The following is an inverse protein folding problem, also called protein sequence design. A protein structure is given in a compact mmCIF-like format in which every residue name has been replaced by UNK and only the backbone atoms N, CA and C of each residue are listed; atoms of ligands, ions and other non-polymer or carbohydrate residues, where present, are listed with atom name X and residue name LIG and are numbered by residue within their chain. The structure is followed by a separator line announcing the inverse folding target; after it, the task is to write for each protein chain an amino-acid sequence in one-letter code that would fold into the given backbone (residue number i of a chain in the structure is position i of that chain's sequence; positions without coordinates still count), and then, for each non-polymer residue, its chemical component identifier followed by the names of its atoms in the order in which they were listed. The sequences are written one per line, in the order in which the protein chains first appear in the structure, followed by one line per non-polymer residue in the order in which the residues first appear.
data_IF_791726833233
#
_entry.id   IF_791726833233
#
_cell.length_a   1.000
_cell.length_b   1.000
_cell.length_c   1.000
_cell.angle_alpha   90.00
_cell.angle_beta   90.00
_cell.angle_gamma   90.00
#
_symmetry.space_group_name_H-M   'P 1'
#
loop_
_entity.id
_entity.type
_entity.pdbx_description
1 polymer ?
#
# COMPACT_ATOMS: atom_id res chain seq x y z
N UNK A 1 -63.06 1.55 13.03
CA UNK A 1 -63.03 1.12 11.86
C UNK A 1 -61.85 0.07 11.53
N UNK A 2 -62.58 -0.93 12.04
CA UNK A 2 -61.24 -2.16 12.17
C UNK A 2 -60.70 -2.89 10.76
N UNK A 3 -59.87 -3.08 11.09
CA UNK A 3 -58.64 -4.06 10.38
C UNK A 3 -59.28 -5.47 9.46
N UNK A 4 -58.79 -5.40 8.09
CA UNK A 4 -58.03 -6.60 7.23
C UNK A 4 -57.47 -6.12 6.22
N UNK A 5 -55.86 -6.23 6.50
CA UNK A 5 -54.70 -6.19 5.27
C UNK A 5 -54.42 -7.80 5.51
N UNK A 6 -54.87 -8.45 4.81
CA UNK A 6 -54.29 -9.81 4.57
C UNK A 6 -52.84 -10.20 4.03
N UNK A 7 -52.12 -10.50 5.16
CA UNK A 7 -50.65 -10.47 4.60
C UNK A 7 -50.77 -11.80 4.20
N UNK A 8 -50.46 -12.45 3.18
CA UNK A 8 -49.99 -13.79 2.59
C UNK A 8 -48.68 -13.94 2.92
N UNK A 9 -48.61 -14.30 3.88
CA UNK A 9 -47.28 -15.14 5.07
C UNK A 9 -46.12 -16.08 3.41
N UNK A 10 -45.13 -15.73 3.29
CA UNK A 10 -44.14 -16.40 2.26
C UNK A 10 -43.93 -17.61 2.84
N UNK A 11 -44.20 -18.49 1.73
CA UNK A 11 -44.45 -20.20 2.30
C UNK A 11 -42.64 -20.78 2.66
N UNK A 12 -42.53 -21.16 3.66
CA UNK A 12 -40.96 -21.81 3.88
C UNK A 12 -40.63 -22.60 3.09
N UNK A 13 -39.22 -22.64 3.00
CA UNK A 13 -38.43 -24.06 1.61
C UNK A 13 -39.31 -25.07 1.99
N UNK A 14 -39.41 -25.79 3.22
CA UNK A 14 -40.44 -27.09 3.30
C UNK A 14 -41.57 -26.90 2.75
N UNK A 15 -42.37 -25.92 3.02
CA UNK A 15 -43.66 -25.90 2.31
C UNK A 15 -43.41 -26.18 0.91
N UNK A 16 -42.53 -25.44 0.30
CA UNK A 16 -42.21 -25.91 -0.93
C UNK A 16 -41.78 -27.08 -1.61
N UNK A 17 -41.46 -27.27 -1.16
CA UNK A 17 -40.76 -28.85 -1.32
C UNK A 17 -42.14 -29.74 -0.87
N UNK A 18 -42.71 -29.96 -0.11
CA UNK A 18 -43.80 -30.90 0.24
C UNK A 18 -44.63 -30.24 -1.09
N UNK A 19 -44.95 -29.38 -1.62
CA UNK A 19 -45.73 -28.75 -2.95
C UNK A 19 -44.96 -29.23 -3.82
N UNK A 20 -43.72 -29.73 -4.16
CA UNK A 20 -43.02 -30.27 -5.24
C UNK A 20 -43.23 -31.73 -5.01
N UNK A 21 -43.06 -32.22 -3.91
CA UNK A 21 -43.34 -34.01 -3.77
C UNK A 21 -44.70 -34.13 -3.80
N UNK A 22 -45.92 -33.37 -3.64
CA UNK A 22 -47.62 -33.76 -3.95
C UNK A 22 -47.35 -33.68 -5.27
N UNK A 23 -47.11 -32.58 -6.00
CA UNK A 23 -47.35 -32.60 -7.29
C UNK A 23 -46.62 -33.94 -8.25
N UNK A 24 -45.30 -33.98 -7.93
CA UNK A 24 -44.62 -35.14 -8.30
C UNK A 24 -45.64 -36.76 -8.09
N UNK A 25 -46.86 -37.15 -6.79
CA UNK A 25 -47.19 -37.83 -6.99
C UNK A 25 -48.35 -37.87 -7.70
N UNK A 26 -49.07 -36.47 -7.72
CA UNK A 26 -49.85 -36.59 -8.50
C UNK A 26 -50.11 -36.97 -10.31
N UNK A 27 -48.17 -36.50 -10.73
CA UNK A 27 -48.07 -36.76 -12.48
C UNK A 27 -47.98 -38.15 -12.26
N UNK A 28 -47.49 -38.82 -11.12
CA UNK A 28 -47.38 -40.49 -10.85
C UNK A 28 -48.96 -41.19 -11.21
N UNK A 29 -49.92 -40.41 -10.36
CA UNK A 29 -51.41 -41.24 -10.54
C UNK A 29 -51.98 -40.97 -12.28
N UNK A 30 -51.40 -39.59 -12.80
CA UNK A 30 -52.20 -39.54 -14.67
C UNK A 30 -51.48 -40.09 -14.72
N UNK A 31 -49.94 -41.11 -14.58
CA UNK A 31 -49.39 -41.95 -15.36
C UNK A 31 -49.75 -43.02 -15.58
N UNK A 32 -50.80 -43.70 -14.39
CA UNK A 32 -51.18 -44.74 -14.26
C UNK A 32 -52.80 -45.17 -14.63
N UNK A 33 -53.16 -44.05 -15.69
CA UNK A 33 -54.23 -44.65 -16.74
C UNK A 33 -55.61 -44.67 -16.07
N UNK A 34 -56.23 -43.68 -15.56
CA UNK A 34 -57.35 -43.39 -15.70
C UNK A 34 -57.85 -41.72 -16.22
N UNK A 35 -59.01 -41.98 -17.36
CA UNK A 35 -59.27 -40.78 -18.27
C UNK A 35 -60.07 -39.88 -17.47
N UNK A 36 -59.55 -38.33 -17.94
CA UNK A 36 -60.72 -37.29 -18.35
C UNK A 36 -59.76 -35.92 -18.64
N UNK A 37 -60.22 -35.21 -20.08
CA UNK A 37 -59.61 -34.82 -20.70
C UNK A 37 -60.19 -33.06 -20.45
N UNK A 38 -59.87 -33.43 -18.66
CA UNK A 38 -60.19 -31.77 -18.52
C UNK A 38 -59.25 -31.22 -17.72
N UNK A 39 -57.82 -31.92 -17.57
CA UNK A 39 -57.04 -31.36 -16.41
C UNK A 39 -55.83 -30.66 -16.74
N UNK A 40 -55.60 -31.18 -17.97
CA UNK A 40 -54.59 -31.08 -19.08
C UNK A 40 -54.25 -29.56 -18.96
N UNK A 41 -54.77 -28.52 -19.55
CA UNK A 41 -55.09 -27.65 -19.05
C UNK A 41 -54.79 -26.18 -18.30
N UNK A 42 -55.00 -26.72 -17.21
CA UNK A 42 -55.39 -26.72 -15.75
C UNK A 42 -53.38 -26.62 -15.50
N UNK A 43 -52.93 -27.98 -15.34
CA UNK A 43 -51.50 -28.35 -15.30
C UNK A 43 -50.79 -27.96 -15.85
N UNK A 44 -50.60 -27.36 -17.23
CA UNK A 44 -49.84 -26.87 -17.63
C UNK A 44 -49.70 -25.03 -17.69
N UNK A 45 -50.86 -24.42 -17.12
CA UNK A 45 -51.18 -23.27 -16.53
C UNK A 45 -50.37 -23.07 -15.11
N UNK A 46 -50.29 -23.96 -14.18
CA UNK A 46 -49.63 -24.14 -13.33
C UNK A 46 -48.43 -24.74 -12.95
N UNK A 47 -48.06 -24.94 -14.33
CA UNK A 47 -46.59 -25.46 -14.07
C UNK A 47 -45.50 -23.95 -14.62
N UNK A 48 -46.08 -23.76 -15.80
CA UNK A 48 -45.71 -22.05 -16.46
C UNK A 48 -45.76 -20.67 -15.09
N UNK A 49 -46.28 -20.96 -14.26
CA UNK A 49 -46.26 -20.50 -13.48
C UNK A 49 -45.09 -20.49 -11.98
N UNK A 50 -45.18 -21.74 -11.87
CA UNK A 50 -44.11 -22.50 -10.79
C UNK A 50 -43.41 -22.25 -11.72
N UNK A 51 -42.50 -22.25 -12.89
CA UNK A 51 -41.69 -22.21 -13.42
C UNK A 51 -40.91 -20.92 -13.49
N UNK A 52 -41.98 -19.99 -13.59
CA UNK A 52 -41.73 -18.14 -13.68
C UNK A 52 -41.30 -18.11 -12.43
N UNK A 53 -42.17 -19.01 -11.55
CA UNK A 53 -41.62 -17.81 -9.79
C UNK A 53 -40.45 -19.35 -9.01
N UNK A 54 -39.87 -19.76 -9.90
CA UNK A 54 -38.62 -20.59 -9.83
C UNK A 54 -37.72 -19.91 -10.38
N UNK A 55 -37.53 -19.38 -11.60
CA UNK A 55 -36.43 -18.54 -12.18
C UNK A 55 -36.65 -17.37 -11.61
N UNK A 56 -37.65 -16.37 -11.07
CA UNK A 56 -37.25 -15.38 -10.39
C UNK A 56 -36.84 -15.64 -9.26
N UNK A 57 -37.12 -17.03 -8.49
CA UNK A 57 -36.38 -17.18 -6.82
C UNK A 57 -35.16 -17.56 -7.48
N UNK A 58 -34.34 -18.32 -8.27
CA UNK A 58 -32.82 -18.25 -8.82
C UNK A 58 -32.32 -17.73 -8.66
N UNK A 59 -33.18 -16.12 -9.87
CA UNK A 59 -32.48 -14.89 -10.33
C UNK A 59 -32.35 -14.25 -8.48
N UNK A 60 -33.41 -14.20 -7.56
CA UNK A 60 -33.17 -13.45 -6.13
C UNK A 60 -32.46 -14.33 -5.53
N UNK A 61 -31.76 -15.73 -5.84
CA UNK A 61 -30.62 -16.35 -5.16
C UNK A 61 -29.20 -16.04 -5.86
N UNK A 62 -29.00 -15.56 -7.01
CA UNK A 62 -28.15 -15.28 -7.55
C UNK A 62 -27.62 -14.15 -7.07
N UNK A 63 -28.59 -12.97 -6.95
CA UNK A 63 -28.73 -11.69 -6.42
C UNK A 63 -28.41 -11.66 -4.99
N UNK A 64 -28.89 -12.44 -4.42
CA UNK A 64 -28.53 -12.83 -2.81
C UNK A 64 -27.05 -13.39 -2.70
N UNK A 65 -26.44 -14.12 -3.60
CA UNK A 65 -25.39 -14.25 -3.53
C UNK A 65 -24.30 -13.12 -3.71
N UNK A 66 -24.19 -12.74 -4.55
CA UNK A 66 -23.89 -11.32 -4.83
C UNK A 66 -23.66 -10.51 -3.55
N UNK A 67 -25.34 -10.45 -2.94
CA UNK A 67 -24.83 -9.43 -2.18
C UNK A 67 -24.17 -10.16 -0.67
N UNK A 68 -23.87 -11.70 -0.68
CA UNK A 68 -23.64 -11.79 0.46
C UNK A 68 -22.04 -12.35 0.05
N UNK A 69 -21.60 -12.27 -1.16
CA UNK A 69 -20.38 -11.75 -1.81
C UNK A 69 -20.04 -10.77 -0.95
N UNK A 70 -20.25 -9.34 -1.56
CA UNK A 70 -20.49 -8.21 -0.92
C UNK A 70 -20.13 -8.08 0.79
N UNK A 71 -21.57 -8.58 1.41
CA UNK A 71 -20.91 -8.40 2.83
C UNK A 71 -19.84 -9.38 3.39
N UNK A 72 -19.67 -10.03 2.43
CA UNK A 72 -18.39 -11.02 2.94
C UNK A 72 -16.89 -10.17 3.34
N UNK A 73 -17.43 -9.69 1.95
CA UNK A 73 -16.40 -8.82 1.63
C UNK A 73 -15.91 -7.17 2.46
N UNK A 74 -16.49 -6.80 3.03
CA UNK A 74 -16.77 -5.67 4.07
C UNK A 74 -16.95 -6.06 5.24
N UNK A 75 -17.18 -7.30 5.64
CA UNK A 75 -16.58 -8.30 6.93
C UNK A 75 -15.26 -8.21 6.79
N UNK A 76 -14.76 -8.80 5.82
CA UNK A 76 -13.01 -8.66 5.83
C UNK A 76 -12.02 -7.93 6.09
N UNK A 77 -12.69 -6.58 5.41
CA UNK A 77 -12.27 -4.84 5.45
C UNK A 77 -12.25 -4.55 6.59
N UNK A 78 -13.25 -4.83 7.26
CA UNK A 78 -14.04 -4.51 8.60
C UNK A 78 -12.77 -5.30 9.67
N UNK A 79 -12.68 -6.28 9.43
CA UNK A 79 -11.93 -7.36 10.35
C UNK A 79 -10.58 -6.92 9.87
N UNK A 80 -10.07 -6.81 9.32
CA UNK A 80 -8.34 -5.70 8.52
C UNK A 80 -8.95 -4.56 9.40
N UNK A 81 -9.56 -3.56 9.15
CA UNK A 81 -9.38 -1.94 10.04
C UNK A 81 -9.54 -2.41 11.38
N UNK A 82 -10.30 -3.16 12.16
CA UNK A 82 -10.34 -3.81 13.34
C UNK A 82 -8.83 -4.41 14.00
N UNK A 83 -7.84 -5.30 13.87
CA UNK A 83 -7.23 -5.63 13.64
C UNK A 83 -5.94 -4.46 13.38
N UNK A 84 -5.81 -4.00 12.80
CA UNK A 84 -4.92 -2.45 12.69
C UNK A 84 -5.24 -1.53 13.51
N UNK A 85 -6.01 -1.28 14.47
CA UNK A 85 -7.20 -0.57 15.27
C UNK A 85 -6.22 -1.06 16.29
N UNK A 86 -6.46 -2.25 16.58
CA UNK A 86 -5.95 -2.89 17.85
C UNK A 86 -4.60 -2.97 17.99
N UNK A 87 -3.83 -2.95 17.05
CA UNK A 87 -2.43 -3.10 16.82
C UNK A 87 -1.67 -1.48 16.78
N UNK A 88 -2.17 -0.22 16.18
CA UNK A 88 -2.08 0.73 16.48
C UNK A 88 -2.22 1.03 18.27
N UNK A 89 -3.59 0.30 18.85
CA UNK A 89 -3.36 1.22 20.27
C UNK A 89 -2.70 0.30 21.29
N UNK A 90 -2.46 -0.80 21.00
CA UNK A 90 -1.12 -1.50 21.54
C UNK A 90 0.33 -0.90 20.98
N UNK A 91 0.71 -0.82 20.02
CA UNK A 91 1.73 0.42 19.07
C UNK A 91 1.86 1.57 20.20
N UNK A 92 0.73 1.95 20.07
CA UNK A 92 0.80 3.42 21.01
C UNK A 92 1.05 3.40 22.75
N UNK A 93 0.57 2.12 22.89
CA UNK A 93 0.33 2.04 24.69
C UNK A 93 2.03 1.17 24.91
N UNK A 94 2.96 0.44 23.73
CA UNK A 94 4.15 -0.04 23.79
C UNK A 94 5.15 1.40 23.86
N UNK A 95 4.99 2.34 22.57
CA UNK A 95 5.75 3.62 22.47
C UNK A 95 5.74 4.58 23.35
N UNK A 96 4.69 4.67 23.98
CA UNK A 96 4.46 5.41 25.36
C UNK A 96 4.95 4.75 26.64
N UNK A 97 5.38 3.60 26.96
CA UNK A 97 6.02 2.95 27.97
C UNK A 97 7.57 3.05 27.67
N UNK A 98 8.10 2.73 26.33
CA UNK A 98 9.10 2.72 25.78
C UNK A 98 9.70 4.34 25.50
N UNK A 99 8.84 5.57 25.55
CA UNK A 99 9.05 6.69 25.80
C UNK A 99 9.38 7.44 26.79
N UNK A 100 8.80 6.56 28.15
CA UNK A 100 8.49 7.10 29.40
C UNK A 100 9.99 6.32 29.70
N UNK A 101 10.57 5.23 29.15
CA UNK A 101 11.77 4.69 29.99
C UNK A 101 12.65 5.49 29.30
N UNK A 102 12.69 5.87 28.02
CA UNK A 102 13.77 6.59 27.21
C UNK A 102 13.79 8.07 27.64
N UNK A 103 12.89 8.45 28.26
CA UNK A 103 12.73 10.03 28.97
C UNK A 103 13.60 9.94 30.68
N UNK A 104 13.14 8.28 31.39
CA UNK A 104 13.88 8.55 32.46
C UNK A 104 15.41 7.95 32.31
N UNK A 105 16.02 7.27 31.49
CA UNK A 105 17.23 6.91 31.24
C UNK A 105 18.09 8.33 30.73
N UNK A 106 17.52 9.38 30.21
CA UNK A 106 17.77 10.37 29.44
C UNK A 106 17.80 11.49 30.44
N UNK A 107 17.21 11.55 31.70
CA UNK A 107 17.01 12.39 32.48
C UNK A 107 18.36 11.64 33.39
N UNK A 108 18.45 10.29 33.43
CA UNK A 108 19.69 9.66 34.46
C UNK A 108 21.22 10.66 33.59
N UNK A 109 20.90 10.12 32.33
CA UNK A 109 22.15 10.42 31.72
C UNK A 109 22.23 11.75 31.53
N UNK A 110 22.04 12.91 31.84
CA UNK A 110 21.24 14.04 31.91
C UNK A 110 21.91 14.47 33.05
N UNK A 111 21.24 14.23 34.57
CA UNK A 111 21.69 14.18 35.40
C UNK A 111 23.12 13.89 36.02
N UNK A 112 23.76 12.69 34.94
CA UNK A 112 25.55 12.51 35.02
C UNK A 112 26.22 12.97 34.93
N UNK A 113 25.71 13.75 33.19
CA UNK A 113 26.57 14.31 32.62
C UNK A 113 26.60 15.93 33.62
N UNK A 114 26.28 16.47 33.91
CA UNK A 114 25.68 17.66 34.79
C UNK A 114 26.24 17.37 35.93
N UNK A 115 26.43 16.63 36.51
CA UNK A 115 27.03 16.31 37.75
C UNK A 115 29.16 15.72 37.30
N UNK A 116 29.15 15.16 36.14
CA UNK A 116 30.39 15.64 35.83
C UNK A 116 31.29 16.74 35.49
N UNK A 117 30.18 17.14 34.31
CA UNK A 117 30.57 18.92 33.94
C UNK A 117 31.27 19.67 35.22
N UNK A 118 29.85 19.77 36.53
CA UNK A 118 30.36 20.20 38.10
C UNK A 118 31.69 20.35 38.46
N UNK A 119 31.70 18.47 38.56
CA UNK A 119 32.70 17.87 39.02
C UNK A 119 34.39 18.78 38.66
N UNK A 120 33.95 18.77 37.11
CA UNK A 120 34.74 19.36 36.26
C UNK A 120 35.73 20.28 36.27
N UNK A 121 34.40 21.69 36.79
CA UNK A 121 34.38 22.76 36.81
C UNK A 121 35.29 23.55 37.86
N UNK A 122 34.82 22.30 38.97
CA UNK A 122 35.59 21.93 40.25
C UNK A 122 37.31 21.58 40.25
N UNK A 123 37.22 21.02 39.44
CA UNK A 123 38.33 20.45 39.47
C UNK A 123 39.24 21.78 38.25
N UNK A 124 38.93 22.57 36.98
CA UNK A 124 39.33 23.54 36.70
C UNK A 124 39.92 24.51 37.49
N UNK A 125 38.34 24.78 38.81
CA UNK A 125 38.53 26.12 39.63
C UNK A 125 39.80 25.85 40.68
N UNK A 126 39.90 24.70 40.98
CA UNK A 126 41.42 23.51 41.87
C UNK A 126 42.33 24.07 40.97
N UNK A 127 42.51 23.59 39.44
CA UNK A 127 43.75 24.06 39.07
C UNK A 127 44.09 25.23 38.56
N UNK A 128 43.42 26.21 38.69
CA UNK A 128 43.11 27.29 37.93
C UNK A 128 43.97 28.39 39.11
N UNK A 129 43.25 28.08 40.70
CA UNK A 129 44.02 28.43 41.85
C UNK A 129 45.22 27.96 41.78
N UNK A 130 45.62 27.13 41.38
CA UNK A 130 47.20 26.50 41.72
C UNK A 130 47.92 26.87 40.33
N UNK A 131 47.53 27.69 39.26
CA UNK A 131 48.09 27.92 38.17
C UNK A 131 48.22 29.51 38.60
N UNK A 132 47.45 30.15 39.22
CA UNK A 132 47.44 31.58 39.59
C UNK A 132 48.77 32.11 40.17
N UNK A 133 48.94 30.99 41.47
CA UNK A 133 50.14 31.03 42.14
C UNK A 133 51.56 30.83 41.07
N UNK A 134 51.37 30.42 40.21
CA UNK A 134 52.65 30.29 38.80
C UNK A 134 53.01 31.14 37.61
N UNK A 135 51.98 31.34 37.26
CA UNK A 135 51.41 32.34 36.73
C UNK A 135 51.82 33.90 36.39
N UNK A 136 52.52 34.27 37.72
CA UNK A 136 52.66 36.05 37.97
C UNK A 136 53.91 36.20 37.00
N UNK A 137 54.48 35.77 36.07
CA UNK A 137 56.01 35.86 35.39
C UNK A 137 56.08 36.17 34.41
N UNK A 138 55.12 35.50 33.50
CA UNK A 138 54.96 35.71 31.75
C UNK A 138 54.30 35.84 30.75
N UNK A 139 52.93 37.44 31.22
CA UNK A 139 52.39 37.72 29.92
C UNK A 139 53.44 38.80 29.57
N UNK A 140 53.29 38.91 28.27
CA UNK A 140 53.21 40.17 27.34
C UNK A 140 53.47 39.74 25.86
N UNK A 141 53.86 38.91 25.29
CA UNK A 141 54.30 38.84 24.27
C UNK A 141 53.31 38.65 22.79
N UNK A 142 52.22 37.49 23.46
CA UNK A 142 51.61 36.90 22.39
C UNK A 142 49.75 37.45 21.75
N UNK A 143 49.48 38.79 22.68
CA UNK A 143 48.21 38.78 22.23
C UNK A 143 48.11 40.38 21.48
N UNK A 144 48.77 40.54 20.72
CA UNK A 144 49.10 41.18 19.23
C UNK A 144 48.22 40.44 17.85
N UNK A 145 48.50 39.15 17.83
CA UNK A 145 48.96 37.96 16.47
C UNK A 145 47.17 38.05 16.75
N UNK A 146 46.89 36.97 17.84
CA UNK A 146 45.36 36.34 17.80
C UNK A 146 44.42 37.29 17.61
N UNK A 147 44.08 38.56 17.55
CA UNK A 147 43.48 39.33 17.32
C UNK A 147 43.27 39.60 15.73
N UNK A 148 44.46 39.24 15.26
CA UNK A 148 43.90 39.67 13.65
C UNK A 148 43.30 38.55 12.94
N UNK A 149 43.86 37.50 13.36
CA UNK A 149 43.41 36.27 12.53
C UNK A 149 41.79 36.17 13.37
N UNK A 150 41.33 36.29 14.52
CA UNK A 150 39.72 35.97 14.66
C UNK A 150 39.01 37.16 14.12
N UNK A 151 39.31 38.35 13.57
CA UNK A 151 38.52 39.05 12.95
C UNK A 151 38.30 39.25 11.27
N UNK A 152 39.47 37.94 10.66
CA UNK A 152 39.26 37.74 9.54
C UNK A 152 38.63 36.74 9.07
N UNK A 153 38.38 35.68 10.36
CA UNK A 153 37.53 34.38 10.10
C UNK A 153 36.41 34.79 10.52
N UNK A 154 36.07 35.80 11.53
CA UNK A 154 34.35 35.85 11.65
C UNK A 154 34.00 36.75 10.04
N UNK A 155 35.01 37.66 9.76
CA UNK A 155 34.03 38.48 7.94
C UNK A 155 34.17 37.13 7.12
N UNK A 156 34.83 36.26 6.95
CA UNK A 156 34.31 35.23 5.66
C UNK A 156 33.29 34.63 6.70
N UNK A 157 33.39 33.98 7.81
CA UNK A 157 32.13 33.21 8.39
C UNK A 157 30.97 33.86 7.80
N UNK A 158 30.57 35.35 8.06
CA UNK A 158 29.62 36.12 8.14
C UNK A 158 28.79 36.32 6.44
N UNK A 159 30.13 36.33 5.79
CA UNK A 159 29.54 36.17 4.42
C UNK A 159 29.62 34.78 3.47
N UNK A 160 29.70 33.94 4.13
CA UNK A 160 29.47 32.55 3.55
C UNK A 160 29.02 32.02 4.43
N UNK A 161 27.99 32.81 5.22
CA UNK A 161 26.76 32.16 6.15
C UNK A 161 25.86 32.73 5.73
N UNK A 162 25.93 34.41 5.63
CA UNK A 162 25.01 34.87 5.10
C UNK A 162 24.25 34.85 3.65
N UNK A 163 25.25 33.72 2.91
CA UNK A 163 24.52 33.62 1.64
C UNK A 163 24.20 32.12 1.42
N UNK A 164 24.25 31.38 2.66
CA UNK A 164 24.17 29.52 2.59
C UNK A 164 22.50 29.98 3.60
N UNK A 165 22.46 30.67 4.60
CA UNK A 165 21.15 30.29 5.38
C UNK A 165 20.00 31.26 4.41
N UNK A 166 20.23 32.23 3.33
CA UNK A 166 18.89 32.85 2.59
C UNK A 166 18.71 31.96 1.49
N UNK A 167 18.74 30.69 1.23
CA UNK A 167 18.64 29.98 0.79
C UNK A 167 19.15 28.33 1.06
N UNK A 168 18.77 27.88 1.63
CA UNK A 168 19.09 26.15 2.00
C UNK A 168 17.78 25.60 1.63
N UNK A 169 17.00 25.56 0.54
CA UNK A 169 15.88 25.13 -0.23
C UNK A 169 16.63 23.12 0.40
N UNK A 170 15.61 22.67 0.98
CA UNK A 170 15.82 21.62 1.54
C UNK A 170 16.17 20.06 0.27
N UNK A 171 17.31 19.71 0.33
CA UNK A 171 17.21 18.59 -0.80
C UNK A 171 15.78 17.63 -0.94
N UNK A 172 15.56 17.64 -2.19
CA UNK A 172 14.21 16.83 -2.33
C UNK A 172 12.68 17.72 -2.14
N UNK A 173 12.61 19.16 -1.64
CA UNK A 173 11.93 19.81 -1.78
C UNK A 173 11.10 19.96 -3.72
N UNK A 174 11.67 20.28 -4.14
CA UNK A 174 11.28 20.08 -5.64
C UNK A 174 10.57 18.44 -5.86
N UNK A 175 10.52 17.62 -5.52
CA UNK A 175 10.05 16.02 -5.81
C UNK A 175 8.69 16.71 -4.90
N UNK A 176 8.27 16.94 -4.42
CA UNK A 176 7.06 17.32 -3.81
C UNK A 176 6.23 17.25 -4.24
N UNK A 177 4.79 16.29 -4.89
CA UNK A 177 3.90 16.65 -5.07
C UNK A 177 2.90 16.61 -4.62
N UNK A 178 1.70 17.76 -4.87
CA UNK A 178 0.28 17.85 -4.13
C UNK A 178 -0.72 16.73 -4.88
N UNK A 179 -1.05 15.80 -4.24
CA UNK A 179 -2.43 15.09 -4.50
C UNK A 179 -3.37 15.08 -3.96
N UNK A 180 -4.46 15.20 -4.50
CA UNK A 180 -5.74 14.45 -3.70
C UNK A 180 -5.56 12.75 -2.78
N UNK A 181 -6.08 12.74 -2.00
CA UNK A 181 -6.39 11.11 -1.59
C UNK A 181 -6.20 10.53 -2.48
N UNK A 182 -5.50 9.22 -2.77
CA UNK A 182 -6.04 7.79 -3.67
C UNK A 182 -6.56 6.48 -2.88
N UNK A 183 -7.49 6.14 -2.94
CA UNK A 183 -7.99 5.44 -2.63
C UNK A 183 -7.67 3.84 -3.61
N UNK A 184 -7.15 2.68 -2.80
CA UNK A 184 -6.84 1.50 -4.31
C UNK A 184 -7.23 0.14 -3.34
N UNK A 185 -7.12 -0.60 -3.97
CA UNK A 185 -7.78 -1.98 -3.63
C UNK A 185 -6.87 -2.93 -4.16
N UNK A 186 -6.95 -3.99 -3.63
CA UNK A 186 -5.73 -5.20 -3.93
C UNK A 186 -6.51 -6.61 -3.73
N UNK A 187 -6.24 -7.35 -4.61
CA UNK A 187 -6.68 -9.13 -4.07
C UNK A 187 -5.52 -9.96 -4.91
N UNK A 188 -5.41 -11.63 -3.98
CA UNK A 188 -4.68 -12.31 -4.62
C UNK A 188 -6.17 -13.28 -4.76
N UNK A 189 -5.95 -14.15 -6.04
CA UNK A 189 -6.85 -15.48 -6.21
C UNK A 189 -5.67 -16.47 -6.48
N UNK A 190 -6.69 -17.45 -6.27
CA UNK A 190 -5.61 -19.12 -6.09
C UNK A 190 -5.98 -19.38 -7.81
N UNK A 191 -5.51 -20.34 -8.72
CA UNK A 191 -6.09 -20.85 -9.82
C UNK A 191 -7.49 -21.92 -9.59
N UNK A 192 -7.74 -21.92 -8.49
CA UNK A 192 -9.79 -21.92 -8.20
C UNK A 192 -10.71 -20.75 -7.95
N UNK A 193 -10.02 -19.77 -8.13
CA UNK A 193 -10.60 -18.58 -7.63
C UNK A 193 -11.57 -17.64 -6.49
N UNK A 194 -10.67 -18.07 -5.70
CA UNK A 194 -10.48 -18.37 -4.23
C UNK A 194 -9.79 -16.85 -3.98
N UNK A 195 -10.01 -16.36 -2.87
CA UNK A 195 -9.54 -15.12 -2.54
C UNK A 195 -8.55 -15.82 -1.81
N UNK A 196 -7.17 -15.70 -1.52
CA UNK A 196 -6.39 -15.76 -0.53
C UNK A 196 -5.58 -14.53 -0.05
N UNK A 197 -4.92 -14.64 1.42
CA UNK A 197 -4.48 -14.01 1.93
C UNK A 197 -3.29 -14.79 2.51
N UNK A 198 -1.82 -14.08 1.54
CA UNK A 198 -0.34 -14.72 1.55
C UNK A 198 0.67 -13.52 0.68
N UNK A 199 2.03 -13.99 1.04
CA UNK A 199 2.82 -13.14 0.39
C UNK A 199 3.06 -14.46 -0.89
N UNK A 200 3.87 -13.67 -1.91
CA UNK A 200 3.91 -14.20 -3.14
C UNK A 200 5.05 -13.38 -3.90
N UNK A 201 5.69 -14.07 -4.79
CA UNK A 201 6.82 -13.67 -5.63
C UNK A 201 6.75 -13.95 -6.92
N UNK A 202 7.42 -13.42 -7.68
CA UNK A 202 6.96 -13.92 -9.00
C UNK A 202 8.45 -15.20 -9.08
N UNK A 203 8.53 -15.90 -9.83
CA UNK A 203 9.40 -17.56 -9.78
C UNK A 203 10.36 -17.46 -11.28
N UNK A 204 10.87 -16.38 -11.55
CA UNK A 204 11.84 -16.16 -12.62
C UNK A 204 13.12 -16.83 -12.34
N UNK A 205 13.49 -16.96 -13.68
CA UNK A 205 14.94 -17.52 -14.21
C UNK A 205 16.12 -15.97 -14.29
N UNK A 206 16.99 -16.05 -13.51
CA UNK A 206 17.86 -14.96 -14.09
C UNK A 206 18.30 -14.42 -15.73
N UNK A 207 17.88 -13.28 -15.58
CA UNK A 207 17.51 -13.19 -17.65
C UNK A 207 16.21 -12.92 -17.97
N UNK A 208 14.90 -13.56 -17.09
CA UNK A 208 14.18 -13.26 -17.83
C UNK A 208 13.60 -11.96 -17.48
N UNK A 209 12.35 -11.48 -18.67
CA UNK A 209 11.89 -9.78 -18.52
C UNK A 209 10.51 -10.07 -18.11
N UNK A 210 10.55 -9.64 -16.95
CA UNK A 210 8.51 -8.94 -16.89
C UNK A 210 8.27 -8.15 -17.95
N UNK A 211 7.18 -8.59 -18.75
CA UNK A 211 6.73 -7.96 -19.89
C UNK A 211 5.40 -7.41 -19.25
N UNK A 212 5.28 -5.41 -19.24
CA UNK A 212 4.04 -5.31 -18.96
C UNK A 212 3.40 -4.65 -19.96
N UNK A 213 2.27 -5.10 -20.23
CA UNK A 213 1.14 -4.29 -21.41
C UNK A 213 0.56 -3.67 -20.78
N UNK A 214 0.09 -2.35 -21.31
CA UNK A 214 -0.97 -1.30 -20.70
C UNK A 214 -1.74 -1.30 -22.52
N UNK A 215 -2.87 -1.92 -21.45
CA UNK A 215 -4.27 -1.78 -22.14
C UNK A 215 -5.06 -0.69 -22.74
N UNK A 216 -5.81 -0.09 -23.98
CA UNK A 216 -6.51 0.75 -23.87
C UNK A 216 -5.60 2.42 -24.27
N UNK A 217 -4.07 2.20 -23.86
CA UNK A 217 -3.60 3.44 -23.99
C UNK A 217 -4.13 4.10 -25.01
N UNK A 218 -3.98 3.30 -26.16
CA UNK A 218 -4.35 4.45 -27.48
C UNK A 218 -5.58 5.43 -27.57
N UNK A 219 -5.87 5.05 -26.61
CA UNK A 219 -7.53 5.81 -26.57
C UNK A 219 -7.26 6.94 -25.78
N UNK A 220 -6.27 7.62 -25.04
CA UNK A 220 -6.08 8.55 -24.33
C UNK A 220 -4.74 9.34 -24.75
N UNK A 221 -4.56 10.41 -24.06
CA UNK A 221 -3.72 11.39 -24.86
C UNK A 221 -1.99 10.44 -24.44
N UNK A 222 -1.00 10.71 -25.17
CA UNK A 222 0.29 10.39 -25.26
C UNK A 222 0.65 9.76 -23.64
N UNK A 223 0.76 11.21 -23.29
CA UNK A 223 1.54 11.46 -21.85
C UNK A 223 0.99 10.82 -21.14
N UNK A 224 -0.12 9.98 -21.08
CA UNK A 224 -0.74 8.47 -20.12
C UNK A 224 0.42 7.60 -20.20
N UNK A 225 0.60 7.12 -21.55
CA UNK A 225 1.28 5.52 -21.38
C UNK A 225 2.52 6.35 -21.45
N UNK A 226 2.90 7.41 -21.99
CA UNK A 226 4.85 8.09 -21.21
C UNK A 226 5.00 8.15 -19.75
N UNK A 227 3.64 8.13 -19.46
CA UNK A 227 3.45 8.36 -17.69
C UNK A 227 3.73 6.66 -16.99
N UNK A 228 3.16 5.90 -17.51
CA UNK A 228 2.87 5.06 -16.91
C UNK A 228 4.41 3.93 -17.44
N UNK A 229 4.45 3.84 -18.60
CA UNK A 229 6.30 3.34 -19.21
C UNK A 229 7.20 4.48 -18.02
N UNK A 230 7.53 5.30 -17.50
CA UNK A 230 8.23 6.16 -16.77
C UNK A 230 8.22 5.23 -15.50
N UNK A 231 7.18 5.13 -14.68
CA UNK A 231 6.84 4.43 -13.58
C UNK A 231 7.62 3.28 -13.27
N UNK A 232 7.57 2.45 -14.35
CA UNK A 232 7.88 0.97 -14.70
C UNK A 232 9.48 1.02 -14.69
N UNK A 233 9.83 1.93 -15.92
CA UNK A 233 11.58 1.75 -16.39
C UNK A 233 12.22 2.98 -16.34
N UNK A 234 11.61 3.97 -15.54
CA UNK A 234 12.72 4.45 -15.14
C UNK A 234 13.69 4.36 -13.88
N UNK A 235 15.03 4.43 -13.88
CA UNK A 235 16.16 3.92 -12.79
C UNK A 235 16.44 5.01 -12.23
N UNK A 236 15.89 6.34 -12.17
CA UNK A 236 16.17 7.54 -11.71
C UNK A 236 15.89 7.16 -9.93
N UNK A 237 17.05 7.72 -9.57
CA UNK A 237 16.92 7.88 -8.17
C UNK A 237 16.73 9.13 -7.47
N UNK A 238 16.66 9.64 -6.64
CA UNK A 238 16.00 10.61 -5.65
C UNK A 238 16.58 10.75 -3.91
N UNK A 239 17.36 11.48 -4.11
CA UNK A 239 17.49 12.49 -2.66
C UNK A 239 16.61 13.00 -2.00
N UNK A 240 15.96 12.94 -0.71
CA UNK A 240 15.16 13.26 -0.48
C UNK A 240 15.49 13.17 1.73
N UNK A 241 15.34 14.99 1.75
CA UNK A 241 15.62 15.29 2.90
C UNK A 241 14.87 14.40 4.13
N UNK A 242 15.16 13.98 5.08
CA UNK A 242 14.37 12.99 5.86
C UNK A 242 13.38 14.00 7.02
N UNK A 243 14.21 15.28 6.82
CA UNK A 243 13.12 16.24 8.09
C UNK A 243 11.60 16.36 6.61
N UNK A 244 11.40 16.33 5.53
CA UNK A 244 10.82 16.66 4.53
C UNK A 244 10.01 15.41 4.45
N UNK A 245 10.46 14.00 5.20
CA UNK A 245 9.60 12.51 4.71
C UNK A 245 9.26 12.53 6.71
N UNK A 246 9.35 13.16 7.35
CA UNK A 246 9.45 13.09 9.50
C UNK A 246 10.11 12.00 9.77
N UNK A 247 10.82 11.43 9.00
CA UNK A 247 12.18 10.11 9.43
C UNK A 247 13.27 10.98 10.20
N UNK A 248 13.64 11.94 10.37
CA UNK A 248 14.72 12.20 10.83
C UNK A 248 15.05 13.48 10.94
N UNK A 249 16.49 14.05 11.42
CA UNK A 249 16.57 15.24 11.44
C UNK A 249 17.07 15.81 10.22
N UNK A 250 16.83 17.31 10.39
CA UNK A 250 17.53 18.27 8.98
C UNK A 250 19.04 17.50 8.42
N UNK A 251 19.12 17.63 7.28
CA UNK A 251 20.50 17.19 6.65
C UNK A 251 20.88 15.39 6.78
N UNK A 252 19.80 14.80 7.15
CA UNK A 252 19.66 13.30 6.59
C UNK A 252 19.02 13.16 5.27
N UNK A 253 19.27 11.61 4.61
CA UNK A 253 19.15 12.04 3.20
C UNK A 253 18.03 10.43 3.46
N UNK A 254 17.06 10.28 2.65
CA UNK A 254 16.46 8.88 1.92
C UNK A 254 16.82 9.04 1.15
N UNK A 255 16.62 7.44 -0.04
CA UNK A 255 17.17 7.35 -1.11
C UNK A 255 15.58 6.90 -1.69
N UNK A 256 15.32 7.35 -2.80
CA UNK A 256 13.77 6.99 -3.73
C UNK A 256 14.05 6.89 -4.46
N UNK A 257 13.17 5.68 -5.04
CA UNK A 257 13.15 5.73 -6.44
C UNK A 257 11.85 6.17 -7.44
N UNK A 258 12.13 6.63 -8.68
CA UNK A 258 11.14 7.19 -9.44
C UNK A 258 10.29 6.52 -9.98
N UNK A 259 10.78 5.09 -10.70
CA UNK A 259 10.40 3.30 -11.20
C UNK A 259 10.96 2.52 -10.74
N UNK A 260 10.14 1.18 -11.07
CA UNK A 260 10.32 -0.35 -10.70
C UNK A 260 11.84 -0.85 -10.76
N UNK A 261 12.05 -0.37 -12.27
CA UNK A 261 13.29 -0.98 -12.61
C UNK A 261 14.34 -0.41 -11.59
N UNK A 262 14.63 0.85 -11.57
CA UNK A 262 15.22 1.19 -10.53
C UNK A 262 15.56 0.62 -8.70
N UNK A 263 14.04 0.43 -8.50
CA UNK A 263 14.01 -0.26 -7.31
C UNK A 263 14.04 -1.46 -7.34
N UNK A 264 13.76 -2.38 -8.30
CA UNK A 264 14.02 -4.16 -7.99
C UNK A 264 15.66 -4.07 -8.43
N UNK A 265 16.46 -3.24 -9.60
CA UNK A 265 18.25 -3.18 -9.53
C UNK A 265 18.03 -3.17 -8.48
N UNK A 266 18.04 -2.02 -7.15
CA UNK A 266 18.89 -1.91 -6.10
C UNK A 266 18.32 -3.32 -5.06
N UNK A 267 17.44 -3.79 -4.82
CA UNK A 267 17.04 -5.17 -4.21
C UNK A 267 17.70 -5.90 -4.29
N UNK A 268 17.91 -6.05 -6.04
CA UNK A 268 18.90 -7.28 -6.46
C UNK A 268 20.74 -7.49 -5.90
N UNK A 269 20.47 -6.24 -5.52
CA UNK A 269 22.19 -6.07 -4.77
C UNK A 269 22.12 -7.06 -3.49
N UNK A 270 21.06 -7.21 -3.10
CA UNK A 270 20.83 -8.13 -1.96
C UNK A 270 20.81 -9.86 -2.30
N UNK A 271 21.79 -10.53 -2.25
CA UNK A 271 21.66 -11.93 -2.15
C UNK A 271 20.74 -12.56 -1.11
N UNK A 272 19.29 -13.41 -1.91
CA UNK A 272 18.03 -13.53 -1.76
C UNK A 272 17.74 -15.23 -1.93
N UNK A 273 17.38 -15.46 -1.22
CA UNK A 273 17.09 -17.21 -2.09
C UNK A 273 16.35 -16.88 -3.29
N UNK A 274 15.82 -16.14 -3.79
CA UNK A 274 15.52 -16.32 -4.93
C UNK A 274 15.70 -15.13 -6.08
N UNK A 275 16.04 -15.26 -7.53
CA UNK A 275 16.15 -14.37 -8.36
C UNK A 275 14.72 -13.39 -8.23
N UNK A 276 15.44 -12.36 -8.06
CA UNK A 276 14.81 -11.05 -7.81
C UNK A 276 14.40 -10.18 -8.94
N UNK A 277 13.79 -9.89 -10.58
CA UNK A 277 13.41 -9.67 -11.62
C UNK A 277 13.55 -8.00 -11.57
N UNK A 278 14.83 -7.87 -12.63
CA UNK A 278 15.61 -6.49 -12.95
C UNK A 278 15.45 -5.95 -14.06
N UNK A 279 14.52 -6.88 -15.19
CA UNK A 279 14.59 -6.70 -16.31
C UNK A 279 12.65 -6.70 -16.47
N UNK A 280 12.39 -5.35 -16.99
CA UNK A 280 11.13 -5.02 -17.80
C UNK A 280 11.37 -4.77 -19.24
N UNK A 281 9.56 -4.95 -19.88
CA UNK A 281 9.47 -4.22 -20.90
C UNK A 281 7.85 -3.93 -21.35
N UNK A 282 8.11 -2.68 -21.32
CA UNK A 282 6.27 -2.39 -21.29
C UNK A 282 6.12 -2.15 -22.98
N UNK A 283 4.97 -3.01 -23.33
CA UNK A 283 4.21 -3.17 -24.46
C UNK A 283 3.22 -2.40 -24.53
N UNK A 284 2.35 -1.84 -25.99
CA UNK A 284 1.25 -1.19 -25.50
C UNK A 284 0.43 -2.32 -26.77
N UNK A 285 -0.99 -3.04 -26.33
CA UNK A 285 -0.94 -3.89 -27.26
C UNK A 285 -3.00 -3.67 -26.88
N UNK A 286 -3.66 -4.47 -27.83
CA UNK A 286 -5.05 -4.37 -27.48
C UNK A 286 -5.19 -5.65 -27.24
N UNK A 287 -4.30 -6.67 -27.14
CA UNK A 287 -4.55 -7.76 -26.33
C UNK A 287 -4.08 -8.33 -25.25
N UNK A 288 -4.61 -9.34 -24.08
CA UNK A 288 -3.92 -9.26 -22.85
C UNK A 288 -3.05 -9.92 -22.75
N UNK A 289 -1.82 -10.21 -23.85
CA UNK A 289 -0.11 -10.43 -23.06
C UNK A 289 0.33 -9.61 -22.12
N UNK A 290 1.43 -9.94 -22.41
CA UNK A 290 2.46 -9.95 -21.27
C UNK A 290 2.20 -10.95 -19.82
N UNK A 291 3.05 -10.28 -18.94
CA UNK A 291 2.78 -11.30 -17.30
C UNK A 291 2.05 -10.27 -16.70
N UNK A 292 2.27 -8.87 -16.68
CA UNK A 292 1.13 -7.77 -16.05
C UNK A 292 0.59 -6.67 -16.91
N UNK A 293 -0.53 -6.77 -16.65
CA UNK A 293 -1.61 -6.13 -17.36
C UNK A 293 -1.87 -4.85 -17.04
N UNK A 294 -2.14 -3.47 -17.33
CA UNK A 294 -2.10 -2.16 -17.39
C UNK A 294 -3.27 -1.85 -17.80
N UNK A 295 -4.72 -2.07 -17.13
CA UNK A 295 -6.15 -1.38 -18.27
C UNK A 295 -6.54 -0.07 -17.56
N UNK A 296 -6.55 0.62 -19.00
CA UNK A 296 -6.94 2.04 -18.68
C UNK A 296 -8.34 2.02 -19.31
N UNK A 297 -9.10 2.51 -18.09
CA UNK A 297 -11.04 2.71 -18.03
C UNK A 297 -11.60 4.18 -17.41
N UNK A 298 -12.06 4.97 -18.21
CA UNK A 298 -12.68 5.95 -17.71
C UNK A 298 -13.93 5.39 -16.72
N UNK A 299 -14.48 4.44 -16.69
CA UNK A 299 -15.66 3.97 -15.67
C UNK A 299 -14.76 4.35 -13.92
N UNK A 300 -16.07 4.38 -13.66
CA UNK A 300 -15.56 4.72 -11.94
C UNK A 300 -15.81 3.72 -11.62
N UNK A 301 -14.95 3.52 -10.51
CA UNK A 301 -15.46 1.85 -9.58
C UNK A 301 -16.42 1.92 -8.22
N UNK A 302 -17.50 1.02 -8.60
CA UNK A 302 -18.70 1.75 -7.46
C UNK A 302 -17.90 1.48 -6.27
N UNK A 303 -16.76 1.50 -5.43
CA UNK A 303 -16.14 1.57 -4.17
C UNK A 303 -15.45 2.74 -4.43
N UNK A 304 -15.60 3.54 -5.04
CA UNK A 304 -14.26 4.70 -4.93
C UNK A 304 -12.97 4.52 -5.45
N UNK A 305 -12.79 3.15 -5.72
CA UNK A 305 -11.11 3.00 -5.89
C UNK A 305 -10.56 3.89 -7.47
N UNK A 306 -9.33 4.35 -7.25
CA UNK A 306 -9.06 5.29 -7.96
C UNK A 306 -7.67 3.95 -8.93
N UNK A 307 -7.49 2.85 -8.45
CA UNK A 307 -6.77 2.09 -8.83
C UNK A 307 -7.18 0.40 -8.07
N UNK A 308 -7.03 -0.22 -8.51
CA UNK A 308 -7.03 -2.03 -8.18
C UNK A 308 -6.18 -3.03 -9.20
N UNK A 309 -5.47 -3.53 -8.06
CA UNK A 309 -4.33 -4.58 -8.66
C UNK A 309 -5.14 -6.07 -7.80
N UNK A 310 -5.33 -7.04 -9.38
CA UNK A 310 -5.12 -8.42 -8.96
C UNK A 310 -4.40 -9.24 -9.17
N UNK A 311 -4.01 -10.12 -8.79
CA UNK A 311 -2.98 -11.58 -8.92
C UNK A 311 -3.38 -12.99 -8.88
N UNK A 312 -3.04 -13.64 -9.86
CA UNK A 312 -3.40 -14.45 -9.85
C UNK A 312 -2.18 -15.53 -9.54
N UNK A 313 -2.46 -16.50 -8.54
CA UNK A 313 -1.15 -16.68 -8.11
C UNK A 313 -1.27 -18.91 -7.90
N UNK A 314 -0.56 -19.67 -7.98
CA UNK A 314 -0.08 -20.93 -7.62
C UNK A 314 0.03 -21.09 -6.01
N UNK A 315 -0.59 -20.60 -5.29
CA UNK A 315 -0.80 -21.09 -3.87
C UNK A 315 0.29 -22.64 -3.11
N UNK A 316 0.10 -23.46 -4.36
CA UNK A 316 1.27 -24.60 -3.74
C UNK A 316 2.81 -24.24 -4.25
N UNK A 317 3.19 -23.44 -5.02
CA UNK A 317 4.17 -23.13 -5.23
C UNK A 317 4.37 -21.71 -4.70
N UNK A 318 3.86 -20.55 -4.06
CA UNK A 318 3.88 -19.23 -3.59
C UNK A 318 3.99 -18.50 -4.56
N UNK A 319 3.98 -18.91 -6.06
CA UNK A 319 4.43 -17.69 -6.67
C UNK A 319 3.06 -16.72 -7.41
N UNK A 320 3.15 -16.15 -8.09
CA UNK A 320 2.56 -14.96 -8.81
C UNK A 320 2.79 -15.65 -10.63
N UNK A 321 1.43 -15.91 -10.91
CA UNK A 321 1.52 -16.62 -12.32
C UNK A 321 0.88 -15.14 -13.21
N UNK A 322 0.00 -14.20 -13.09
CA UNK A 322 -0.03 -12.99 -13.75
C UNK A 322 -0.75 -11.88 -12.88
N UNK A 323 -0.56 -11.23 -13.12
CA UNK A 323 -1.37 -9.66 -12.26
C UNK A 323 -1.74 -8.62 -13.46
N UNK A 324 -3.02 -8.04 -13.14
CA UNK A 324 -3.90 -7.49 -13.60
C UNK A 324 -4.35 -6.11 -12.65
N UNK A 325 -3.85 -4.98 -13.39
CA UNK A 325 -4.42 -3.68 -12.84
C UNK A 325 -4.74 -2.84 -13.74
N UNK A 326 -6.55 -2.12 -12.99
CA UNK A 326 -6.93 -1.84 -13.86
C UNK A 326 -6.85 -0.22 -13.30
N UNK A 327 -6.52 1.00 -13.74
CA UNK A 327 -6.88 2.53 -13.39
C UNK A 327 -8.19 2.99 -14.09
N UNK A 328 -8.91 3.53 -12.79
CA UNK A 328 -9.80 3.91 -13.51
C UNK A 328 -10.19 5.37 -13.61
N UNK A 329 -11.30 6.20 -14.05
CA UNK A 329 -11.96 7.36 -14.47
C UNK A 329 -10.08 8.22 -14.56
N UNK A 330 -9.61 7.78 -15.55
CA UNK A 330 -8.27 8.32 -16.54
C UNK A 330 -8.03 9.59 -16.69
N UNK A 331 -9.32 10.09 -17.41
CA UNK A 331 -9.95 11.41 -17.74
C UNK A 331 -9.77 12.28 -17.15
N UNK A 332 -9.76 12.06 -15.61
CA UNK A 332 -9.95 12.89 -14.35
C UNK A 332 -8.94 13.13 -13.83
N UNK A 333 -8.24 12.15 -14.14
CA UNK A 333 -6.43 11.94 -12.88
C UNK A 333 -5.71 13.50 -13.49
N UNK A 334 -5.36 13.81 -12.49
CA UNK A 334 -3.98 14.71 -13.39
C UNK A 334 -2.86 13.78 -13.61
N UNK A 335 -1.51 13.76 -13.92
CA UNK A 335 -0.74 12.78 -14.97
C UNK A 335 0.04 12.61 -13.19
N UNK A 336 0.08 13.46 -12.37
CA UNK A 336 0.66 13.17 -11.00
C UNK A 336 -0.04 11.80 -10.02
N UNK A 337 -1.08 12.09 -10.15
CA UNK A 337 -1.98 11.25 -9.38
C UNK A 337 -2.06 9.88 -10.41
N UNK A 338 -2.07 9.63 -11.62
CA UNK A 338 -1.55 8.86 -12.32
C UNK A 338 -0.57 7.72 -11.68
N UNK A 339 0.70 8.95 -12.06
CA UNK A 339 2.01 8.60 -11.26
C UNK A 339 2.01 7.68 -10.15
N UNK A 340 1.48 8.44 -9.14
CA UNK A 340 0.94 7.91 -8.02
C UNK A 340 0.07 6.55 -8.03
N UNK A 341 -0.99 6.74 -8.56
CA UNK A 341 -1.56 5.05 -8.51
C UNK A 341 -0.82 3.85 -9.20
N UNK A 342 -0.48 4.33 -10.29
CA UNK A 342 0.57 3.12 -11.00
C UNK A 342 1.71 2.80 -10.41
N UNK A 343 2.36 3.53 -9.68
CA UNK A 343 3.29 3.18 -8.84
C UNK A 343 2.99 2.34 -7.90
N UNK A 344 2.14 2.43 -7.13
CA UNK A 344 1.40 1.84 -5.93
C UNK A 344 0.41 0.36 -6.80
N UNK A 345 0.09 0.62 -7.97
CA UNK A 345 -0.68 -1.32 -7.95
C UNK A 345 0.80 -2.13 -8.83
N UNK A 346 1.69 -1.11 -9.30
CA UNK A 346 2.79 -2.01 -9.86
C UNK A 346 3.64 -2.80 -9.03
N UNK A 347 3.54 -2.11 -7.33
CA UNK A 347 3.79 -2.58 -6.12
C UNK A 347 3.15 -3.81 -5.76
N UNK A 348 2.10 -4.25 -5.99
CA UNK A 348 0.93 -4.81 -5.49
C UNK A 348 1.42 -6.52 -6.53
N UNK A 349 1.50 -6.00 -7.81
CA UNK A 349 1.82 -6.98 -9.36
C UNK A 349 3.60 -7.30 -9.09
N UNK A 350 4.11 -6.89 -8.74
CA UNK A 350 5.30 -7.68 -7.91
C UNK A 350 5.14 -7.97 -6.53
N UNK A 351 4.04 -8.10 -5.68
CA UNK A 351 4.04 -9.29 -4.61
C UNK A 351 3.79 -8.42 -3.41
N UNK A 352 4.50 -6.94 -3.48
CA UNK A 352 4.09 -6.18 -1.98
C UNK A 352 2.54 -6.03 -1.58
N UNK A 353 2.51 -6.47 -0.47
CA UNK A 353 1.14 -5.80 0.17
C UNK A 353 0.92 -4.42 0.62
N UNK A 354 0.16 -4.07 1.31
CA UNK A 354 -0.36 -2.62 1.48
C UNK A 354 0.59 -2.76 2.62
N UNK A 355 1.50 -1.51 2.33
CA UNK A 355 2.07 -0.51 3.95
C UNK A 355 1.31 -0.25 5.21
N UNK A 356 1.67 -0.63 6.38
CA UNK A 356 1.02 0.34 7.83
C UNK A 356 1.55 1.26 7.81
N UNK A 357 2.31 2.18 7.23
CA UNK A 357 2.69 3.62 7.42
C UNK A 357 2.14 4.84 6.72
N UNK A 358 1.49 5.49 6.69
CA UNK A 358 0.80 6.32 6.00
C UNK A 358 1.79 7.34 5.05
N UNK A 359 2.66 7.53 5.30
CA UNK A 359 3.61 8.20 4.59
C UNK A 359 4.13 7.71 3.27
N UNK A 360 4.49 5.97 3.72
CA UNK A 360 4.46 5.28 2.44
C UNK A 360 3.73 5.08 1.31
N UNK A 361 4.32 4.84 0.19
CA UNK A 361 3.96 4.81 -1.18
C UNK A 361 2.47 3.40 -1.29
N UNK A 362 3.53 2.20 -0.39
CA UNK A 362 1.75 1.56 -0.37
C UNK A 362 1.15 1.12 0.77
N UNK A 363 0.62 2.59 1.25
CA UNK A 363 -0.66 2.66 2.16
C UNK A 363 -1.55 2.40 1.10
N UNK A 364 -2.83 2.09 1.94
CA UNK A 364 -4.03 1.67 0.99
C UNK A 364 -4.98 2.94 0.71
N UNK A 365 -4.37 4.19 1.38
CA UNK A 365 -4.70 5.56 0.99
C UNK A 365 -3.43 6.08 0.73
N UNK A 366 -3.36 6.30 -0.50
CA UNK A 366 -1.99 7.14 -0.87
C UNK A 366 -2.03 8.71 -0.90
N UNK A 367 -1.79 9.05 0.52
CA UNK A 367 -1.95 10.58 0.92
C UNK A 367 -0.72 11.18 1.21
N UNK A 368 0.55 10.66 0.93
CA UNK A 368 2.30 11.27 0.80
C UNK A 368 2.57 12.20 -0.17
N UNK A 369 3.20 13.13 0.00
CA UNK A 369 3.35 14.14 -0.99
C UNK A 369 4.92 13.36 -1.47
N UNK A 370 5.43 12.34 -0.88
CA UNK A 370 6.33 11.74 -1.87
C UNK A 370 6.18 10.64 -2.60
N UNK A 371 5.48 10.04 -2.97
CA UNK A 371 4.93 9.03 -3.65
C UNK A 371 5.49 8.32 -4.52
N UNK A 372 6.85 7.97 -4.29
CA UNK A 372 8.10 7.34 -4.64
C UNK A 372 8.04 5.85 -3.75
N UNK A 373 9.40 5.04 -4.29
CA UNK A 373 9.29 4.03 -3.96
C UNK A 373 10.80 3.68 -3.00
N UNK A 374 10.12 3.87 -2.16
CA UNK A 374 11.10 4.05 -0.66
C UNK A 374 12.24 3.09 -0.02
N UNK A 375 13.10 2.80 0.46
CA UNK A 375 13.92 1.86 1.38
C UNK A 375 12.90 0.85 1.41
N UNK A 376 12.19 1.39 2.26
CA UNK A 376 11.25 0.34 2.95
C UNK A 376 10.29 -0.86 1.85
N UNK A 377 10.06 -0.41 0.84
CA UNK A 377 9.61 -1.07 -0.31
C UNK A 377 10.55 -2.09 -0.68
N UNK A 378 11.65 -1.43 -1.15
CA UNK A 378 12.92 -2.25 -1.52
C UNK A 378 13.04 -3.50 -0.18
N UNK A 379 13.48 -3.11 1.23
CA UNK A 379 13.56 -3.91 2.10
C UNK A 379 12.20 -5.18 2.07
N UNK A 380 11.20 -4.93 1.89
CA UNK A 380 9.89 -5.77 1.37
C UNK A 380 10.45 -6.60 0.28
N UNK A 381 10.74 -5.68 -0.84
CA UNK A 381 10.61 -6.55 -1.85
C UNK A 381 11.94 -7.59 -1.60
N UNK A 382 13.29 -7.69 -1.25
CA UNK A 382 14.16 -8.25 -0.41
C UNK A 382 13.68 -9.23 0.62
N UNK A 383 12.63 -9.17 1.40
CA UNK A 383 12.27 -10.37 2.60
C UNK A 383 11.49 -11.12 1.65
N UNK A 384 10.51 -10.61 0.76
CA UNK A 384 9.75 -11.26 -0.07
C UNK A 384 10.56 -12.51 -1.13
N UNK A 385 11.58 -11.91 -1.75
CA UNK A 385 12.77 -12.97 -2.66
C UNK A 385 13.57 -13.93 -1.79
N UNK A 386 13.64 -13.71 -0.47
CA UNK A 386 14.71 -13.99 0.81
C UNK A 386 13.44 -15.30 1.26
N UNK A 387 12.37 -15.31 0.93
CA UNK A 387 11.56 -16.44 1.55
C UNK A 387 11.16 -16.02 2.80
N UNK A 388 10.53 -14.41 2.65
CA UNK A 388 9.94 -13.96 3.64
C UNK A 388 8.65 -14.31 3.60
N UNK A 389 7.64 -14.61 4.86
CA UNK A 389 6.10 -15.49 5.27
C UNK A 389 5.32 -14.19 5.50
N UNK A 390 5.42 -12.86 5.08
CA UNK A 390 4.80 -12.16 5.72
C UNK A 390 3.87 -11.29 4.33
N UNK A 391 2.55 -11.45 5.08
CA UNK A 391 1.50 -10.68 4.06
C UNK A 391 1.44 -8.95 4.46
N UNK A 392 2.21 -8.10 4.89
CA UNK A 392 2.26 -6.66 5.54
C UNK A 392 3.89 -6.53 5.50
N UNK A 393 4.00 -5.13 4.92
CA UNK A 393 5.21 -4.38 4.43
C UNK A 393 4.89 -3.35 6.47
N UNK A 394 6.24 -3.82 7.07
CA UNK A 394 6.02 -3.24 8.18
C UNK A 394 6.93 -2.08 7.95
N UNK A 395 6.89 -1.05 7.85
CA UNK A 395 8.21 0.55 7.58
C UNK A 395 8.23 0.67 8.95
N UNK A 396 9.30 0.57 9.62
CA UNK A 396 9.85 1.42 10.91
C UNK A 396 9.89 3.16 10.66
N UNK A 397 9.97 3.64 10.97
CA UNK A 397 9.95 5.68 11.10
C UNK A 397 11.14 5.92 11.72
#
# INVERSE_FOLDING_TARGET
MSSENSDEKPLSLSEIEKKLQDAMKAVEVLKKGESIAIGQESISAKYEELKKQFEQKSADYEELDEQFKQLTQEVLELRQEKMMFEQFTNLTETEKEEMQKTRDEMKEKYETERQTALEKEQEKMFMEKELEIETKEKEKAKVKYYKAIIISAVAIAVVAGGYSVMFAELAGQQYQVEIEPQQTGYTIQNLRGDIIDTYLSWRLVEGDTITVNVLNADQYDPEVFETIEKVIMSEEVLEIDNSLLHKGPKGTMSVMYEGWQGAMKAASETETQLYIPVSFEVIQSNNGEGDITIELTNQQNADGFSGWANSIADQSQNQILKSRITIFAVDTLSLAALETIARHEVGHALGLAHSTAPEDLMFPTIETNFPYISDCDIDAIEALYDGGNTSEVVCES
#
